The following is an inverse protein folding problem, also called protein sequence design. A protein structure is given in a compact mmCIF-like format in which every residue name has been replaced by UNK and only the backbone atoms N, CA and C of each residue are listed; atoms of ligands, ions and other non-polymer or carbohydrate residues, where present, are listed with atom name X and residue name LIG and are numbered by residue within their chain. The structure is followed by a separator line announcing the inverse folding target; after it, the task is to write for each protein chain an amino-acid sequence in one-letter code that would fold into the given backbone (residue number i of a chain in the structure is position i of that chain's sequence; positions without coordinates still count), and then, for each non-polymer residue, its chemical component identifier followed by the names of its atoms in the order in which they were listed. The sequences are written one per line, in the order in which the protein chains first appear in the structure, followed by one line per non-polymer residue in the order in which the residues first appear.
data_IF_624688429839
#
_entry.id   IF_624688429839
#
_cell.length_a   1.000
_cell.length_b   1.000
_cell.length_c   1.000
_cell.angle_alpha   90.00
_cell.angle_beta   90.00
_cell.angle_gamma   90.00
#
_symmetry.space_group_name_H-M   'P 1'
#
loop_
_entity.id
_entity.type
_entity.pdbx_description
1 polymer ?
#
# COMPACT_ATOMS: atom_id res chain seq x y z
N UNK A 1 -15.71 24.33 -17.46
CA UNK A 1 -15.15 24.13 -16.17
C UNK A 1 -15.86 22.86 -14.78
N UNK A 2 -16.57 23.85 -14.39
CA UNK A 2 -17.27 23.11 -13.29
C UNK A 2 -18.48 22.36 -13.90
N UNK A 3 -18.96 22.16 -15.09
CA UNK A 3 -20.12 20.73 -15.85
C UNK A 3 -18.63 19.53 -15.74
N UNK A 4 -17.69 19.73 -15.99
CA UNK A 4 -16.94 18.74 -16.35
C UNK A 4 -16.29 18.07 -15.33
N UNK A 5 -16.14 18.66 -13.96
CA UNK A 5 -15.97 18.17 -12.70
C UNK A 5 -16.37 16.98 -12.32
N UNK A 6 -15.97 16.14 -11.60
CA UNK A 6 -16.68 15.10 -11.24
C UNK A 6 -17.08 13.92 -11.28
N UNK A 7 -16.53 13.88 -13.07
CA UNK A 7 -17.04 12.59 -13.95
C UNK A 7 -16.14 11.78 -14.56
N UNK A 8 -16.16 10.76 -15.02
CA UNK A 8 -15.50 10.10 -16.36
C UNK A 8 -16.34 10.43 -17.21
N UNK A 9 -15.56 11.17 -18.49
CA UNK A 9 -16.18 11.46 -19.62
C UNK A 9 -15.85 10.37 -20.71
N UNK A 10 -16.85 9.70 -21.71
CA UNK A 10 -16.83 8.83 -22.04
C UNK A 10 -16.19 9.84 -23.69
N UNK A 11 -14.89 9.61 -23.92
CA UNK A 11 -14.48 10.27 -24.65
C UNK A 11 -12.84 9.65 -24.66
N UNK A 12 -12.49 10.34 -26.16
CA UNK A 12 -10.85 9.93 -26.39
C UNK A 12 -10.05 11.01 -25.83
N UNK A 13 -8.92 10.56 -25.09
CA UNK A 13 -8.21 11.70 -24.17
C UNK A 13 -8.14 12.63 -24.29
N UNK A 14 -7.31 12.70 -25.59
CA UNK A 14 -6.77 14.00 -26.33
C UNK A 14 -8.09 14.74 -26.44
N UNK A 15 -9.07 14.08 -27.52
CA UNK A 15 -10.18 15.12 -27.80
C UNK A 15 -10.69 15.72 -26.67
N UNK A 16 -10.79 15.11 -25.07
CA UNK A 16 -11.69 15.51 -24.20
C UNK A 16 -10.44 16.73 -23.77
N UNK A 17 -8.86 16.52 -23.01
CA UNK A 17 -7.95 17.44 -23.30
C UNK A 17 -8.17 18.45 -23.68
N UNK A 18 -8.26 18.73 -24.99
CA UNK A 18 -7.96 19.72 -25.77
C UNK A 18 -9.27 20.82 -25.27
N UNK A 19 -10.13 20.03 -25.20
CA UNK A 19 -11.74 21.02 -24.82
C UNK A 19 -11.30 21.68 -23.57
N UNK A 20 -10.61 21.59 -22.45
CA UNK A 20 -10.55 21.88 -21.24
C UNK A 20 -9.57 23.45 -21.52
N UNK A 21 -9.98 24.44 -20.71
CA UNK A 21 -9.35 25.25 -20.36
C UNK A 21 -8.22 25.01 -20.47
N UNK A 22 -6.98 26.01 -20.53
CA UNK A 22 -5.45 25.83 -20.84
C UNK A 22 -5.12 26.07 -18.99
N UNK A 23 -4.19 25.65 -18.45
CA UNK A 23 -4.28 25.51 -17.06
C UNK A 23 -4.82 25.23 -16.39
N UNK A 24 -6.03 24.37 -16.64
CA UNK A 24 -7.25 24.23 -15.35
C UNK A 24 -7.15 22.98 -14.46
N UNK A 25 -6.07 22.28 -14.54
CA UNK A 25 -5.92 21.37 -13.72
C UNK A 25 -4.53 21.68 -12.20
N UNK A 26 -4.50 20.71 -11.60
CA UNK A 26 -3.42 20.75 -10.46
C UNK A 26 -2.48 19.69 -10.85
N UNK A 27 -3.05 18.73 -10.91
CA UNK A 27 -2.48 17.03 -10.99
C UNK A 27 -2.98 16.41 -11.75
N UNK A 28 -1.96 15.89 -12.50
CA UNK A 28 -2.48 14.85 -13.58
C UNK A 28 -1.77 13.31 -12.94
N UNK A 29 -2.83 12.36 -13.15
CA UNK A 29 -1.62 10.88 -12.98
C UNK A 29 -2.14 10.36 -13.98
N UNK A 30 -1.15 10.00 -15.45
CA UNK A 30 -1.44 8.98 -16.07
C UNK A 30 -0.89 7.69 -16.18
N UNK A 31 -1.87 6.34 -16.24
CA UNK A 31 -1.55 4.85 -16.65
C UNK A 31 -1.91 4.61 -18.15
N UNK A 32 -1.41 4.82 -18.86
CA UNK A 32 -1.53 4.65 -20.32
C UNK A 32 -1.32 3.31 -20.73
N UNK A 33 -2.04 2.15 -21.77
CA UNK A 33 -1.71 1.28 -22.71
C UNK A 33 0.05 1.04 -22.69
N UNK A 34 0.40 -0.04 -22.12
CA UNK A 34 2.00 0.17 -22.02
C UNK A 34 2.41 -0.77 -23.62
N UNK A 35 1.42 -1.03 -24.48
CA UNK A 35 1.72 -1.15 -26.29
C UNK A 35 2.58 -2.83 -25.98
N UNK A 36 1.96 -3.82 -24.81
CA UNK A 36 2.50 -4.96 -24.71
C UNK A 36 1.67 -5.98 -25.09
N UNK A 37 0.33 -5.25 -25.81
CA UNK A 37 -0.56 -6.60 -26.27
C UNK A 37 -1.61 -6.70 -25.13
N UNK A 38 -1.76 -6.11 -23.95
CA UNK A 38 -2.89 -6.09 -23.43
C UNK A 38 -4.20 -6.42 -24.32
N UNK A 39 -5.39 -7.22 -23.79
CA UNK A 39 -6.53 -7.33 -24.11
C UNK A 39 -7.56 -6.00 -23.68
N UNK A 40 -7.37 -5.16 -23.91
CA UNK A 40 -8.65 -3.83 -23.98
C UNK A 40 -9.79 -4.55 -24.25
N UNK A 41 -10.76 -3.86 -24.43
CA UNK A 41 -12.13 -4.59 -24.93
C UNK A 41 -12.65 -3.09 -26.52
N UNK A 42 -11.94 -1.86 -26.12
CA UNK A 42 -12.41 -1.23 -27.02
C UNK A 42 -10.55 -0.99 -27.80
N UNK A 43 -9.77 -1.22 -27.15
CA UNK A 43 -8.57 -0.30 -27.35
C UNK A 43 -7.16 -1.80 -27.82
N UNK A 44 -6.88 -1.39 -29.28
CA UNK A 44 -4.90 -2.27 -29.68
C UNK A 44 -4.30 -1.73 -28.74
N UNK A 45 -3.66 -2.89 -28.23
CA UNK A 45 -2.52 -2.53 -27.19
C UNK A 45 -1.13 -2.77 -28.00
N UNK A 46 -1.00 -2.86 -29.60
CA UNK A 46 -0.71 -2.96 -30.55
C UNK A 46 -0.11 -2.41 -31.53
N UNK A 47 0.67 -1.23 -31.07
CA UNK A 47 1.15 -0.30 -32.40
C UNK A 47 2.43 -0.40 -32.63
N UNK A 48 3.06 -0.08 -33.93
CA UNK A 48 4.06 0.23 -34.23
C UNK A 48 4.91 1.05 -33.42
N UNK A 49 5.94 1.32 -33.08
CA UNK A 49 6.86 1.59 -31.89
C UNK A 49 6.23 3.32 -32.33
N UNK A 50 6.49 4.05 -33.45
CA UNK A 50 6.86 5.17 -33.84
C UNK A 50 5.69 5.89 -33.96
N UNK A 51 4.43 5.00 -33.91
CA UNK A 51 3.19 5.60 -33.89
C UNK A 51 2.25 5.59 -32.70
N UNK A 52 3.09 4.40 -31.60
CA UNK A 52 2.72 4.41 -30.32
C UNK A 52 3.77 5.92 -29.42
N UNK A 53 4.51 6.27 -29.96
CA UNK A 53 5.25 7.51 -29.56
C UNK A 53 4.54 8.80 -29.92
N UNK A 54 4.24 8.90 -31.10
CA UNK A 54 3.40 9.59 -31.55
C UNK A 54 2.28 10.11 -31.02
N UNK A 55 1.69 9.20 -30.55
CA UNK A 55 0.53 9.02 -30.40
C UNK A 55 0.55 9.68 -28.67
N UNK A 56 1.51 9.20 -28.14
CA UNK A 56 2.12 9.63 -26.48
C UNK A 56 2.44 10.88 -26.88
N UNK A 57 3.41 11.50 -27.72
CA UNK A 57 3.56 13.13 -27.87
C UNK A 57 2.26 13.61 -27.85
N UNK A 58 1.31 13.08 -28.30
CA UNK A 58 0.00 13.92 -28.75
C UNK A 58 -0.91 14.18 -27.41
N UNK A 59 -0.97 13.12 -26.58
CA UNK A 59 -1.52 13.02 -25.11
C UNK A 59 -0.46 13.62 -23.99
N UNK A 60 0.80 13.53 -24.36
CA UNK A 60 1.46 14.48 -23.84
C UNK A 60 1.27 15.78 -23.92
N UNK A 61 1.52 16.54 -24.74
CA UNK A 61 0.88 17.68 -25.35
C UNK A 61 -0.50 17.90 -25.09
N UNK A 62 -1.39 17.29 -24.82
CA UNK A 62 -2.91 17.67 -24.29
C UNK A 62 -2.57 18.37 -23.09
N UNK A 63 -1.84 17.04 -21.98
CA UNK A 63 -1.53 17.09 -20.77
C UNK A 63 -0.98 18.31 -20.12
N UNK A 64 0.09 18.55 -21.11
CA UNK A 64 0.93 19.92 -20.72
C UNK A 64 0.14 21.55 -20.74
N UNK A 65 -0.89 21.28 -21.95
CA UNK A 65 -1.88 22.51 -21.97
C UNK A 65 -2.96 22.25 -21.10
N UNK A 66 -3.08 21.16 -20.58
CA UNK A 66 -4.41 21.28 -19.28
C UNK A 66 -3.92 21.75 -18.27
N UNK A 67 -2.27 21.21 -17.98
CA UNK A 67 -1.66 21.84 -16.70
C UNK A 67 -1.07 22.88 -15.92
N UNK A 68 -1.79 24.01 -14.81
CA UNK A 68 -1.46 24.71 -14.29
C UNK A 68 0.10 24.89 -14.38
N UNK A 69 0.45 26.20 -14.77
CA UNK A 69 1.97 26.68 -14.86
C UNK A 69 2.76 25.84 -13.35
N UNK A 70 2.26 25.75 -12.19
CA UNK A 70 2.66 24.92 -10.61
C UNK A 70 2.00 23.34 -10.79
N UNK A 71 1.49 23.20 -11.77
CA UNK A 71 0.81 21.67 -11.63
C UNK A 71 2.12 20.69 -11.73
N UNK A 72 1.41 19.68 -11.65
CA UNK A 72 2.42 18.14 -11.17
C UNK A 72 1.63 16.99 -12.42
N UNK A 73 2.71 16.43 -13.01
CA UNK A 73 1.72 15.58 -14.02
C UNK A 73 2.95 14.10 -13.38
N UNK A 74 1.87 12.91 -13.48
CA UNK A 74 2.69 11.59 -12.66
C UNK A 74 2.34 10.56 -14.05
N UNK A 75 3.64 9.97 -14.59
CA UNK A 75 3.42 9.15 -15.61
C UNK A 75 3.49 7.45 -15.26
N UNK A 76 2.99 6.66 -15.34
CA UNK A 76 2.69 5.20 -15.03
C UNK A 76 3.13 4.19 -16.12
N UNK A 77 4.64 3.52 -16.25
CA UNK A 77 4.81 3.24 -18.13
C UNK A 77 5.28 2.25 -17.22
N UNK A 78 5.65 0.29 -18.20
CA UNK A 78 6.70 -0.66 -18.06
C UNK A 78 7.93 -0.30 -18.92
N UNK A 79 8.57 -1.19 -19.18
CA UNK A 79 10.06 -1.18 -19.21
C UNK A 79 10.32 -0.42 -20.56
N UNK A 80 9.53 -1.00 -21.79
CA UNK A 80 9.84 -1.01 -23.13
C UNK A 80 9.62 0.59 -23.68
N UNK A 81 9.07 1.41 -23.24
CA UNK A 81 8.68 2.47 -23.61
C UNK A 81 9.14 3.51 -22.76
N UNK A 82 9.83 3.07 -21.03
CA UNK A 82 10.40 4.38 -20.47
C UNK A 82 10.98 5.38 -20.36
N UNK A 83 12.38 4.83 -21.16
CA UNK A 83 13.34 6.10 -21.66
C UNK A 83 12.61 7.12 -22.74
N UNK A 84 11.52 6.79 -23.58
CA UNK A 84 11.37 7.39 -24.81
C UNK A 84 10.14 8.25 -24.25
N UNK A 85 9.18 7.87 -23.67
CA UNK A 85 8.40 8.72 -22.76
C UNK A 85 8.73 9.53 -22.01
N UNK A 86 10.01 9.31 -21.37
CA UNK A 86 10.94 10.83 -20.50
C UNK A 86 11.08 11.58 -21.12
N UNK A 87 11.94 11.31 -22.58
CA UNK A 87 12.12 12.32 -23.44
C UNK A 87 11.18 12.71 -24.21
N UNK A 88 9.90 12.37 -24.55
CA UNK A 88 8.70 13.13 -25.22
C UNK A 88 8.23 14.17 -24.32
N UNK A 89 7.97 13.99 -22.94
CA UNK A 89 7.26 14.64 -22.14
C UNK A 89 8.39 15.71 -21.73
N UNK A 90 9.51 15.73 -22.00
CA UNK A 90 11.15 16.88 -22.00
C UNK A 90 11.27 17.60 -23.24
N UNK A 91 10.90 17.01 -24.48
CA UNK A 91 10.46 17.79 -25.39
C UNK A 91 9.58 18.19 -25.59
N UNK A 92 8.19 18.13 -25.01
CA UNK A 92 6.62 18.62 -24.55
C UNK A 92 7.15 20.00 -23.96
N UNK A 93 8.22 20.21 -22.84
CA UNK A 93 8.72 21.71 -22.05
C UNK A 93 8.54 20.85 -20.46
N UNK A 94 8.16 19.43 -20.20
CA UNK A 94 8.13 19.36 -19.25
C UNK A 94 9.39 19.05 -18.43
N UNK A 95 10.28 18.79 -16.77
CA UNK A 95 11.10 19.14 -16.18
C UNK A 95 10.89 17.34 -15.08
N UNK A 96 11.90 16.59 -16.01
CA UNK A 96 11.66 15.23 -14.35
C UNK A 96 12.26 15.47 -13.31
N UNK A 97 11.20 15.43 -12.16
CA UNK A 97 12.02 15.48 -11.24
C UNK A 97 12.79 14.64 -9.88
N UNK A 98 11.77 13.18 -10.51
CA UNK A 98 11.99 12.01 -9.77
C UNK A 98 11.85 10.78 -11.01
N UNK A 99 12.20 9.98 -11.30
CA UNK A 99 12.40 8.83 -11.45
C UNK A 99 11.96 7.44 -10.63
N UNK A 100 10.80 7.63 -10.71
CA UNK A 100 10.46 6.41 -9.54
C UNK A 100 10.67 5.01 -9.42
N UNK A 101 10.91 4.02 -8.95
CA UNK A 101 11.03 2.90 -9.43
C UNK A 101 9.77 2.04 -8.30
N UNK A 102 8.61 1.88 -8.75
CA UNK A 102 7.89 1.12 -8.04
C UNK A 102 7.70 -0.68 -8.06
N UNK A 103 8.71 -1.09 -7.29
CA UNK A 103 9.34 -2.58 -7.30
C UNK A 103 7.71 -3.92 -6.69
N UNK A 104 8.09 -4.97 -7.44
CA UNK A 104 6.73 -6.18 -7.39
C UNK A 104 7.36 -7.05 -7.72
N UNK A 105 6.99 -8.18 -6.85
CA UNK A 105 7.87 -9.40 -6.47
C UNK A 105 6.52 -10.67 -7.65
N UNK A 106 5.22 -10.03 -7.80
CA UNK A 106 4.53 -10.40 -8.39
C UNK A 106 4.26 -10.42 -10.36
N UNK A 107 5.42 -10.81 -10.64
CA UNK A 107 5.79 -10.79 -12.24
C UNK A 107 5.67 -11.61 -13.24
N UNK A 108 5.57 -11.22 -14.46
CA UNK A 108 5.64 -12.42 -15.47
C UNK A 108 6.63 -13.44 -15.25
N UNK A 109 6.61 -14.74 -15.12
CA UNK A 109 8.21 -15.15 -15.26
C UNK A 109 8.63 -15.20 -16.88
N UNK A 110 9.92 -14.99 -17.13
CA UNK A 110 10.71 -14.70 -18.28
C UNK A 110 11.81 -16.05 -18.43
N UNK A 111 11.24 -16.17 -19.42
CA UNK A 111 12.45 -17.46 -19.76
C UNK A 111 13.71 -16.96 -20.54
N UNK A 112 14.25 -15.84 -20.97
CA UNK A 112 15.38 -15.79 -21.65
C UNK A 112 15.91 -14.26 -21.24
N UNK A 113 15.69 -13.60 -19.92
CA UNK A 113 15.80 -12.22 -19.70
C UNK A 113 15.33 -12.49 -17.83
N UNK A 114 16.11 -11.36 -17.51
CA UNK A 114 15.29 -10.93 -16.12
C UNK A 114 14.19 -11.15 -15.95
N UNK A 115 13.57 -11.45 -14.57
CA UNK A 115 11.87 -11.20 -14.56
C UNK A 115 11.68 -9.78 -14.33
N UNK A 116 10.25 -9.29 -14.87
CA UNK A 116 9.89 -7.89 -14.92
C UNK A 116 9.07 -8.01 -13.13
N UNK A 117 10.04 -7.01 -12.56
CA UNK A 117 9.66 -6.99 -11.09
C UNK A 117 9.78 -5.18 -10.83
N UNK A 118 9.34 -4.83 -11.68
CA UNK A 118 8.47 -3.03 -11.26
C UNK A 118 8.11 -2.34 -12.71
N UNK A 119 7.49 -1.14 -12.02
CA UNK A 119 6.88 -0.19 -12.93
C UNK A 119 7.77 1.26 -12.58
N UNK A 120 7.68 1.77 -13.65
CA UNK A 120 8.51 3.23 -13.57
C UNK A 120 7.54 4.25 -13.46
N UNK A 121 7.71 5.04 -12.63
CA UNK A 121 6.85 6.25 -12.10
C UNK A 121 7.40 7.55 -12.32
N UNK A 122 7.21 8.31 -13.43
CA UNK A 122 8.08 9.43 -13.60
C UNK A 122 7.04 10.76 -13.15
N UNK A 123 7.76 11.64 -12.61
CA UNK A 123 7.27 12.57 -11.96
C UNK A 123 7.77 14.05 -12.55
N UNK A 124 7.14 14.79 -13.39
CA UNK A 124 7.58 15.80 -13.94
C UNK A 124 6.03 16.98 -13.74
N UNK A 125 7.05 18.48 -13.50
CA UNK A 125 6.92 19.59 -13.47
C UNK A 125 7.39 20.44 -14.43
N UNK A 126 5.93 21.24 -14.89
CA UNK A 126 6.03 22.53 -15.60
C UNK A 126 7.35 23.53 -15.63
N UNK A 127 7.47 23.99 -14.04
CA UNK A 127 8.61 25.15 -13.39
C UNK A 127 9.73 23.92 -12.47
N UNK A 128 10.49 23.91 -12.87
CA UNK A 128 11.39 23.38 -11.51
C UNK A 128 11.37 23.94 -10.36
N UNK A 129 11.10 25.82 -10.16
CA UNK A 129 11.07 26.10 -8.79
C UNK A 129 9.88 26.69 -8.45
N UNK A 130 8.80 26.58 -9.11
CA UNK A 130 7.52 26.75 -9.12
C UNK A 130 6.69 25.72 -8.90
N UNK A 131 6.26 24.69 -8.07
CA UNK A 131 5.01 23.50 -8.60
C UNK A 131 4.88 22.99 -6.67
N UNK A 132 3.74 22.35 -6.69
CA UNK A 132 3.01 22.05 -5.38
C UNK A 132 3.66 20.44 -5.13
N UNK A 133 4.49 20.74 -4.00
CA UNK A 133 5.51 19.74 -3.48
C UNK A 133 5.13 19.51 -2.10
N UNK A 134 4.23 19.03 -1.32
CA UNK A 134 3.99 19.22 0.32
C UNK A 134 4.91 18.66 1.07
N UNK A 135 6.46 18.72 1.18
CA UNK A 135 7.48 18.27 1.56
C UNK A 135 7.44 18.28 2.95
N UNK A 136 7.38 19.56 3.65
CA UNK A 136 7.17 19.52 5.13
C UNK A 136 6.04 19.08 5.90
N UNK A 137 5.02 17.98 5.30
CA UNK A 137 3.97 17.86 5.68
C UNK A 137 4.51 16.50 6.48
N UNK A 138 3.89 16.53 8.02
CA UNK A 138 4.56 15.13 8.54
C UNK A 138 4.22 14.26 7.97
N UNK A 139 2.66 13.69 7.41
CA UNK A 139 2.01 12.10 6.51
C UNK A 139 3.48 12.21 5.68
N UNK A 140 3.66 12.90 4.78
CA UNK A 140 4.71 12.45 3.41
C UNK A 140 6.61 12.61 4.06
N UNK A 141 6.52 12.14 5.25
CA UNK A 141 8.30 12.35 5.85
C UNK A 141 7.73 10.65 6.02
N UNK A 142 9.18 10.01 6.28
CA UNK A 142 9.71 8.76 7.26
C UNK A 142 10.46 9.08 7.72
N UNK A 143 10.76 8.31 9.17
CA UNK A 143 12.33 8.08 9.53
C UNK A 143 13.40 8.17 8.69
N UNK A 144 14.28 8.78 8.79
CA UNK A 144 15.73 8.29 8.77
C UNK A 144 16.59 7.32 9.69
N UNK A 145 17.69 6.39 8.35
CA UNK A 145 18.75 5.98 9.31
C UNK A 145 19.25 6.91 10.02
N UNK A 146 19.77 8.41 9.88
CA UNK A 146 20.03 8.72 10.83
C UNK A 146 19.30 9.40 11.70
N UNK A 147 18.34 8.79 12.07
CA UNK A 147 17.17 8.93 13.13
C UNK A 147 17.20 7.91 13.65
N UNK A 148 17.46 6.72 12.90
CA UNK A 148 17.30 5.29 13.82
C UNK A 148 17.70 4.33 14.27
N UNK A 149 19.25 4.34 13.26
CA UNK A 149 20.71 3.74 12.87
C UNK A 149 21.33 4.19 13.99
N UNK A 150 21.75 5.78 13.47
CA UNK A 150 23.26 6.34 13.44
C UNK A 150 22.94 7.34 14.77
N UNK A 151 21.86 7.49 15.13
CA UNK A 151 21.32 8.54 16.32
C UNK A 151 22.26 10.38 16.01
N UNK A 152 22.45 10.45 14.97
CA UNK A 152 23.08 11.62 14.13
C UNK A 152 22.03 12.81 14.63
N UNK A 153 23.32 13.96 15.56
CA UNK A 153 22.57 15.03 15.90
C UNK A 153 22.36 16.31 14.41
N UNK A 154 22.48 15.67 13.26
CA UNK A 154 21.84 16.75 12.37
C UNK A 154 21.03 16.19 11.81
N UNK A 155 19.84 14.89 12.33
CA UNK A 155 18.81 14.53 12.03
C UNK A 155 17.96 15.46 11.59
N UNK A 156 16.89 15.73 11.40
CA UNK A 156 15.85 16.44 11.14
C UNK A 156 14.64 15.39 11.80
N UNK A 157 14.33 15.90 12.83
CA UNK A 157 13.65 15.98 13.56
C UNK A 157 12.09 15.26 12.87
N UNK A 158 11.52 16.15 11.98
CA UNK A 158 10.37 15.51 10.69
C UNK A 158 10.69 14.60 10.36
N UNK A 159 11.67 13.90 10.72
CA UNK A 159 11.72 12.73 9.37
C UNK A 159 12.89 13.32 7.90
N UNK A 160 12.71 12.50 7.05
CA UNK A 160 13.00 12.73 5.57
C UNK A 160 11.68 12.35 4.90
N UNK A 161 11.88 12.84 3.40
CA UNK A 161 11.08 12.80 2.17
C UNK A 161 11.56 10.93 1.62
N UNK A 162 10.11 10.47 0.81
CA UNK A 162 11.31 9.16 0.54
C UNK A 162 11.89 9.03 0.01
N UNK A 163 12.67 7.58 -0.50
CA UNK A 163 13.32 7.31 -1.73
C UNK A 163 12.86 7.04 -2.76
N UNK A 164 13.16 7.40 -4.05
CA UNK A 164 12.55 6.90 -5.42
C UNK A 164 12.26 5.68 -5.39
N UNK A 165 12.81 4.49 -4.96
CA UNK A 165 12.04 3.27 -4.66
C UNK A 165 11.54 2.65 -3.83
N UNK A 166 10.28 2.00 -4.64
CA UNK A 166 8.77 2.09 -3.63
C UNK A 166 8.84 0.44 -3.91
N UNK A 167 9.02 -0.15 -2.90
CA UNK A 167 8.92 -1.47 -2.68
C UNK A 167 7.75 -2.64 -2.79
N UNK A 168 7.61 -3.84 -2.81
CA UNK A 168 6.42 -4.90 -2.54
C UNK A 168 7.15 -5.88 -1.52
N UNK A 169 6.97 -5.94 -0.51
CA UNK A 169 7.45 -7.24 0.59
C UNK A 169 6.42 -8.35 -0.32
N UNK A 170 6.83 -9.62 -0.62
CA UNK A 170 6.41 -11.03 -0.93
C UNK A 170 5.71 -10.94 0.38
N UNK A 171 4.32 -11.70 0.49
CA UNK A 171 3.43 -12.51 1.17
C UNK A 171 3.89 -14.16 0.58
N UNK A 172 5.24 -14.38 1.31
CA UNK A 172 5.66 -15.99 1.06
C UNK A 172 6.37 -16.39 2.50
N UNK A 173 5.55 -17.37 2.93
CA UNK A 173 6.54 -18.56 3.81
C UNK A 173 7.61 -18.87 3.67
N UNK A 174 8.63 -18.55 4.91
CA UNK A 174 9.74 -18.80 4.99
C UNK A 174 11.04 -19.30 3.75
N UNK A 175 10.63 -20.32 2.75
CA UNK A 175 11.15 -21.97 2.34
C UNK A 175 11.30 -21.37 0.81
N UNK A 176 11.13 -20.37 0.04
CA UNK A 176 11.41 -19.99 -1.06
C UNK A 176 11.62 -18.49 -1.94
N UNK A 177 12.42 -17.73 -1.33
CA UNK A 177 12.88 -16.82 -2.13
C UNK A 177 14.49 -16.36 -2.58
N UNK A 178 14.43 -16.13 -3.70
CA UNK A 178 15.82 -15.36 -4.02
C UNK A 178 15.84 -13.98 -4.41
N UNK A 179 16.20 -12.78 -3.73
CA UNK A 179 16.37 -11.97 -4.03
C UNK A 179 16.62 -10.94 -2.89
N UNK A 180 17.54 -9.99 -2.82
CA UNK A 180 18.13 -9.47 -1.92
C UNK A 180 17.88 -9.46 0.20
N UNK A 181 16.67 -9.41 0.14
CA UNK A 181 16.22 -9.84 1.32
C UNK A 181 15.76 -11.38 1.79
N UNK A 182 16.49 -12.33 1.47
CA UNK A 182 16.67 -13.52 1.41
C UNK A 182 17.54 -14.07 3.05
N UNK A 183 18.05 -12.43 3.54
CA UNK A 183 18.94 -12.22 5.18
C UNK A 183 17.90 -11.79 6.13
N UNK A 184 17.88 -12.13 7.22
CA UNK A 184 16.79 -11.46 8.57
C UNK A 184 17.27 -10.13 8.77
N UNK A 185 17.91 -9.40 7.79
CA UNK A 185 18.71 -8.07 7.59
C UNK A 185 17.80 -7.39 6.18
N UNK A 186 16.90 -7.28 6.31
CA UNK A 186 16.55 -7.07 5.06
C UNK A 186 15.41 -5.56 5.38
N UNK A 187 15.30 -4.71 4.66
CA UNK A 187 13.94 -3.02 4.60
C UNK A 187 13.40 -3.45 5.98
N UNK A 188 13.54 -3.32 6.79
CA UNK A 188 12.67 -2.77 8.12
C UNK A 188 11.29 -1.74 8.00
N UNK A 189 10.40 -1.70 8.05
CA UNK A 189 9.37 -0.86 7.76
C UNK A 189 9.72 0.91 8.38
N UNK A 190 10.88 0.82 8.85
CA UNK A 190 11.95 1.93 9.61
C UNK A 190 12.96 2.73 8.70
N UNK A 191 12.66 1.93 7.42
CA UNK A 191 13.67 1.86 6.64
C UNK A 191 13.15 2.64 5.57
N UNK A 192 14.06 2.67 4.19
CA UNK A 192 13.70 4.47 3.41
C UNK A 192 13.06 3.80 2.20
N UNK A 193 12.65 2.66 2.05
CA UNK A 193 11.70 2.45 0.95
C UNK A 193 10.13 1.84 1.37
N UNK A 194 9.30 1.98 0.46
CA UNK A 194 7.93 2.10 1.14
C UNK A 194 6.98 1.25 0.23
N UNK A 195 6.63 0.70 0.72
CA UNK A 195 5.73 -0.75 0.63
C UNK A 195 4.18 -0.18 0.03
N UNK A 196 4.15 -0.48 -1.54
CA UNK A 196 2.59 -0.32 -2.12
C UNK A 196 2.11 -1.84 -3.16
N UNK A 197 1.60 -2.84 -2.38
CA UNK A 197 1.01 -3.84 -2.95
C UNK A 197 0.05 -4.09 -4.62
N UNK A 198 0.73 -4.76 -5.68
CA UNK A 198 -0.35 -4.77 -6.91
C UNK A 198 -1.42 -5.10 -6.60
N UNK A 199 -2.52 -4.83 -6.98
CA UNK A 199 -3.76 -5.18 -6.72
C UNK A 199 -3.92 -6.03 -7.86
N UNK A 200 -4.10 -7.65 -7.08
CA UNK A 200 -3.85 -8.56 -7.49
C UNK A 200 -5.13 -9.58 -7.12
N UNK A 201 -5.33 -10.78 -7.71
CA UNK A 201 -6.23 -12.18 -7.08
C UNK A 201 -7.42 -11.81 -6.03
N UNK A 202 -7.38 -12.39 -5.43
CA UNK A 202 -8.84 -11.59 -4.15
C UNK A 202 -8.69 -10.56 -3.56
N UNK A 203 -7.57 -9.53 -3.80
CA UNK A 203 -7.45 -8.38 -3.23
C UNK A 203 -8.80 -7.86 -2.80
N UNK A 204 -9.27 -7.50 -1.45
CA UNK A 204 -10.23 -6.14 -0.84
C UNK A 204 -10.67 -5.11 -2.04
N UNK A 205 -9.38 -4.74 -2.39
CA UNK A 205 -9.46 -3.45 -3.19
C UNK A 205 -9.80 -3.33 -4.47
N UNK A 206 -9.41 -4.80 -4.93
CA UNK A 206 -9.54 -5.42 -6.72
C UNK A 206 -11.34 -5.21 -6.82
N UNK A 207 -11.26 -4.20 -7.89
CA UNK A 207 -12.95 -3.40 -9.00
C UNK A 207 -13.55 -4.75 -9.55
N UNK A 208 -12.31 -5.96 -9.76
CA UNK A 208 -12.87 -6.85 -10.55
C UNK A 208 -13.48 -6.98 -12.20
N UNK A 209 -13.70 -5.54 -12.59
CA UNK A 209 -13.93 -5.40 -13.95
C UNK A 209 -12.64 -4.94 -14.80
N UNK A 210 -11.88 -4.78 -14.06
CA UNK A 210 -10.46 -3.93 -14.78
C UNK A 210 -8.82 -4.83 -14.47
N UNK A 211 -8.01 -5.43 -15.31
CA UNK A 211 -6.96 -6.13 -14.99
C UNK A 211 -5.61 -5.30 -14.67
N UNK A 212 -5.41 -4.44 -14.66
CA UNK A 212 -4.37 -3.59 -14.46
C UNK A 212 -4.84 -2.44 -13.43
N UNK A 213 -5.33 -2.97 -12.28
CA UNK A 213 -5.56 -1.61 -11.43
C UNK A 213 -4.56 -0.87 -10.26
N UNK A 214 -4.84 0.51 -10.35
CA UNK A 214 -3.51 0.88 -9.77
C UNK A 214 -3.75 1.01 -7.67
N UNK A 215 -3.07 0.80 -7.17
CA UNK A 215 -3.12 0.52 -5.59
C UNK A 215 -3.39 2.17 -5.34
N UNK A 216 -4.46 2.16 -4.19
CA UNK A 216 -4.88 3.35 -3.82
C UNK A 216 -4.10 3.97 -2.70
N UNK A 217 -3.02 3.11 -2.22
CA UNK A 217 -2.28 3.78 -1.37
C UNK A 217 -1.20 4.37 -2.26
N UNK A 218 -0.64 3.87 -3.08
CA UNK A 218 0.45 4.07 -4.17
C UNK A 218 0.10 5.96 -4.80
N UNK A 219 -1.14 5.98 -5.45
CA UNK A 219 -1.83 6.81 -5.40
C UNK A 219 -2.68 7.95 -4.90
N UNK A 220 -2.50 7.93 -3.33
CA UNK A 220 -2.98 8.60 -2.38
C UNK A 220 -1.38 9.20 -1.76
N UNK A 221 -0.47 8.73 -1.89
CA UNK A 221 0.35 9.53 -1.79
C UNK A 221 1.13 10.62 -2.45
N UNK A 222 0.78 10.37 -4.00
CA UNK A 222 1.26 11.07 -5.18
C UNK A 222 0.09 12.35 -4.88
N UNK A 223 -1.22 11.93 -4.55
CA UNK A 223 -2.37 13.00 -4.84
C UNK A 223 -1.48 13.92 -2.97
N UNK A 224 -1.30 13.07 -2.34
CA UNK A 224 -1.14 14.20 -1.12
C UNK A 224 -0.04 14.67 -0.74
N UNK A 225 1.28 14.44 -1.96
CA UNK A 225 2.35 15.22 -1.83
C UNK A 225 2.34 16.14 -2.86
N UNK A 226 1.26 16.34 -4.26
CA UNK A 226 1.64 17.12 -5.31
C UNK A 226 0.41 18.02 -5.75
N UNK A 227 -0.22 17.75 -4.38
CA UNK A 227 -1.70 18.43 -4.70
C UNK A 227 -2.09 18.88 -2.94
N UNK A 228 -2.95 20.39 -2.94
CA UNK A 228 -3.58 20.45 -1.84
C UNK A 228 -5.21 20.29 -1.77
N UNK A 229 -5.94 20.20 -0.53
CA UNK A 229 -7.51 19.92 -1.02
C UNK A 229 -8.27 20.94 -1.81
N UNK A 230 -9.64 20.51 -2.43
CA UNK A 230 -10.03 21.18 -3.20
C UNK A 230 -9.08 21.19 -4.45
N UNK A 231 -8.37 20.88 -4.99
CA UNK A 231 -7.87 20.97 -6.13
C UNK A 231 -8.05 19.86 -7.08
N UNK A 232 -7.94 19.71 -8.05
CA UNK A 232 -8.16 19.40 -9.28
C UNK A 232 -7.37 18.28 -9.90
N UNK A 233 -7.82 16.94 -9.59
CA UNK A 233 -6.40 15.91 -10.22
C UNK A 233 -7.20 15.35 -11.35
N UNK A 234 -6.51 14.90 -12.25
CA UNK A 234 -7.47 14.56 -14.22
C UNK A 234 -6.41 13.40 -14.14
N UNK A 235 -7.16 12.15 -14.27
CA UNK A 235 -6.82 10.86 -15.15
C UNK A 235 -7.08 10.53 -16.85
N UNK A 236 -5.76 10.75 -17.60
CA UNK A 236 -6.08 10.57 -18.94
C UNK A 236 -6.67 8.99 -19.71
N UNK A 237 -6.68 8.52 -18.35
CA UNK A 237 -6.44 6.76 -18.77
C UNK A 237 -7.23 6.21 -17.67
N UNK A 238 -8.45 6.37 -17.26
CA UNK A 238 -9.44 6.38 -16.30
C UNK A 238 -9.36 4.81 -15.52
N UNK A 239 -10.06 3.89 -16.94
CA UNK A 239 -9.95 2.28 -16.27
C UNK A 239 -10.63 1.96 -15.15
N UNK A 240 -9.95 1.68 -14.04
CA UNK A 240 -10.73 1.42 -13.08
C UNK A 240 -11.20 2.40 -12.00
N UNK A 241 -10.80 3.55 -12.84
CA UNK A 241 -10.87 5.18 -11.58
C UNK A 241 -10.41 5.04 -10.37
N UNK A 242 -9.33 4.54 -10.30
CA UNK A 242 -8.17 3.89 -9.48
C UNK A 242 -8.12 6.08 -8.63
N UNK A 243 -7.20 6.59 -9.42
CA UNK A 243 -6.72 7.67 -9.58
C UNK A 243 -8.07 8.91 -8.84
N UNK A 244 -8.94 9.00 -9.56
CA UNK A 244 -10.63 9.39 -9.23
C UNK A 244 -10.97 9.04 -7.99
N UNK A 245 -11.13 8.01 -7.50
CA UNK A 245 -11.60 7.29 -6.13
C UNK A 245 -10.82 8.34 -5.20
N UNK A 246 -9.54 7.67 -5.29
CA UNK A 246 -8.58 8.03 -4.27
C UNK A 246 -8.63 10.02 -4.02
N UNK A 247 -8.68 10.35 -5.24
CA UNK A 247 -8.50 12.11 -4.89
C UNK A 247 -10.06 12.49 -4.51
N UNK A 248 -11.38 11.70 -4.69
CA UNK A 248 -12.50 11.67 -4.11
C UNK A 248 -12.18 11.85 -2.49
N UNK A 249 -11.58 10.73 -2.23
CA UNK A 249 -11.58 10.23 -0.90
C UNK A 249 -10.45 10.76 -0.25
N UNK A 250 -9.66 11.89 -0.80
CA UNK A 250 -8.73 12.81 -0.32
C UNK A 250 -9.16 14.30 -0.37
N UNK A 251 -10.32 14.44 -0.34
CA UNK A 251 -11.07 15.69 -0.66
C UNK A 251 -10.51 16.88 -1.78
N UNK A 252 -10.18 15.78 -3.21
CA UNK A 252 -9.79 16.80 -4.65
C UNK A 252 -10.85 16.37 -5.29
N UNK A 253 -11.22 17.59 -6.25
CA UNK A 253 -11.79 17.69 -7.13
C UNK A 253 -11.35 16.67 -8.17
N UNK A 254 -12.06 16.13 -9.18
CA UNK A 254 -11.63 15.03 -10.12
C UNK A 254 -11.89 15.35 -11.73
N UNK A 255 -11.55 14.76 -12.74
CA UNK A 255 -12.14 14.72 -13.68
C UNK A 255 -11.13 13.67 -14.51
N UNK A 256 -12.44 12.82 -15.14
CA UNK A 256 -11.44 11.05 -15.54
C UNK A 256 -11.64 11.04 -17.32
N UNK A 257 -10.80 10.58 -17.79
CA UNK A 257 -11.67 10.12 -19.21
C UNK A 257 -11.31 8.89 -19.92
N UNK A 258 -12.26 8.14 -20.54
CA UNK A 258 -12.17 6.35 -20.79
C UNK A 258 -13.14 6.34 -21.89
N UNK A 259 -12.21 5.35 -22.82
CA UNK A 259 -12.71 5.08 -24.47
C UNK A 259 -14.04 4.05 -24.05
N UNK A 260 -13.89 3.72 -23.25
CA UNK A 260 -14.58 2.26 -22.78
C UNK A 260 -16.01 2.38 -21.77
N UNK A 261 -17.30 2.31 -22.70
CA UNK A 261 -18.66 3.01 -22.05
C UNK A 261 -18.85 1.97 -20.88
N UNK A 262 -17.81 0.56 -20.78
CA UNK A 262 -18.41 -0.28 -19.45
C UNK A 262 -17.44 0.15 -18.30
N UNK A 263 -16.17 0.72 -18.73
CA UNK A 263 -15.37 0.73 -17.67
C UNK A 263 -16.17 2.35 -17.18
N UNK A 264 -16.67 3.36 -17.56
CA UNK A 264 -16.96 4.40 -17.41
C UNK A 264 -17.90 4.08 -16.74
N UNK A 265 -19.07 3.40 -16.33
CA UNK A 265 -20.52 3.10 -16.11
C UNK A 265 -19.69 2.22 -14.74
N UNK A 266 -18.76 1.20 -14.59
CA UNK A 266 -18.20 0.52 -13.45
C UNK A 266 -17.78 1.51 -12.96
N UNK A 267 -16.96 2.66 -13.53
CA UNK A 267 -16.11 4.15 -12.40
C UNK A 267 -16.41 4.23 -11.61
N UNK A 268 -17.43 5.29 -12.82
CA UNK A 268 -18.71 6.03 -11.77
C UNK A 268 -19.57 5.68 -11.30
N UNK A 269 -20.18 4.18 -11.05
CA UNK A 269 -20.51 3.67 -9.80
C UNK A 269 -19.89 3.38 -9.00
N UNK A 270 -18.15 2.86 -9.05
CA UNK A 270 -17.43 3.43 -7.78
C UNK A 270 -17.08 4.65 -6.92
N UNK A 271 -16.96 5.53 -7.89
CA UNK A 271 -17.00 7.07 -7.34
C UNK A 271 -18.58 7.54 -6.74
N UNK A 272 -19.64 6.84 -7.19
CA UNK A 272 -20.82 6.70 -6.47
C UNK A 272 -21.04 6.13 -4.87
N UNK A 273 -20.21 5.25 -5.04
CA UNK A 273 -19.98 4.57 -3.70
C UNK A 273 -18.91 4.83 -2.97
N UNK A 274 -17.91 5.99 -2.90
CA UNK A 274 -17.07 6.60 -2.65
C UNK A 274 -17.32 7.93 -1.99
N UNK A 275 -16.66 8.17 -0.45
CA UNK A 275 -17.09 9.41 0.18
C UNK A 275 -15.94 9.92 0.76
N UNK A 276 -15.86 10.73 0.77
CA UNK A 276 -14.74 12.09 1.42
C UNK A 276 -14.48 11.83 2.42
N UNK A 277 -13.14 11.67 2.77
CA UNK A 277 -12.74 11.30 4.03
C UNK A 277 -12.52 9.60 4.78
N UNK A 278 -12.93 8.81 3.55
CA UNK A 278 -12.93 7.48 3.43
C UNK A 278 -11.37 7.06 3.68
N UNK A 279 -11.05 5.76 4.49
CA UNK A 279 -9.70 5.53 4.20
C UNK A 279 -9.40 4.67 2.78
N UNK A 280 -8.02 5.04 2.43
CA UNK A 280 -7.25 4.39 1.24
C UNK A 280 -7.65 2.33 1.47
N UNK A 281 -7.82 2.15 0.43
CA UNK A 281 -7.99 0.58 0.81
C UNK A 281 -6.09 0.44 0.53
N UNK A 282 -6.39 -1.02 1.20
CA UNK A 282 -4.64 -1.59 1.62
C UNK A 282 -4.24 -0.72 2.85
N UNK A 283 -3.29 -1.68 3.22
CA UNK A 283 -2.08 -1.33 4.33
C UNK A 283 -1.30 -0.02 4.23
N UNK A 284 -1.55 0.72 4.95
CA UNK A 284 -0.54 2.06 4.36
C UNK A 284 1.38 1.66 4.08
N UNK A 285 1.76 0.75 4.98
CA UNK A 285 2.70 -0.44 5.15
C UNK A 285 2.19 -1.43 5.62
N UNK A 286 2.21 -2.28 4.56
CA UNK A 286 1.54 -3.68 4.88
C UNK A 286 2.67 -4.59 5.53
N UNK A 287 2.85 -4.59 6.48
CA UNK A 287 3.76 -5.59 7.51
C UNK A 287 3.46 -6.81 7.63
N UNK A 288 1.72 -7.61 7.32
CA UNK A 288 1.55 -8.56 6.71
C UNK A 288 0.34 -8.57 5.85
N UNK A 289 0.17 -9.97 5.43
CA UNK A 289 -0.45 -9.90 4.41
C UNK A 289 -2.12 -10.04 4.83
N UNK A 290 -2.62 -9.77 3.33
CA UNK A 290 -4.10 -9.27 3.29
C UNK A 290 -5.15 -10.65 4.05
N UNK A 291 -6.01 -10.43 4.90
CA UNK A 291 -6.33 -11.39 5.52
C UNK A 291 -7.07 -12.77 4.29
N UNK A 292 -6.71 -13.63 4.97
CA UNK A 292 -7.63 -14.65 4.35
C UNK A 292 -8.68 -14.95 3.96
N UNK A 293 -9.39 -14.63 2.60
CA UNK A 293 -10.65 -15.07 1.94
C UNK A 293 -11.54 -16.14 2.99
N UNK A 294 -12.54 -15.31 3.60
CA UNK A 294 -13.63 -16.42 4.31
C UNK A 294 -13.91 -17.67 3.26
N UNK A 295 -13.65 -19.07 3.83
CA UNK A 295 -14.43 -19.79 3.28
C UNK A 295 -15.89 -19.95 3.53
N UNK A 296 -16.66 -20.04 2.18
CA UNK A 296 -17.94 -20.20 1.90
C UNK A 296 -18.43 -21.32 3.06
N UNK A 297 -19.48 -21.18 3.67
CA UNK A 297 -19.56 -22.27 4.85
C UNK A 297 -19.49 -22.24 6.25
N UNK A 298 -20.34 -21.34 6.79
CA UNK A 298 -20.21 -21.04 8.81
C UNK A 298 -21.94 -20.86 8.72
N UNK A 299 -22.98 -21.61 8.77
CA UNK A 299 -24.37 -21.12 9.41
C UNK A 299 -24.27 -20.07 10.02
N UNK A 300 -25.29 -19.34 9.69
CA UNK A 300 -25.80 -18.15 10.90
C UNK A 300 -26.00 -18.43 12.15
N UNK A 301 -24.90 -17.53 13.29
CA UNK A 301 -25.84 -17.98 14.62
C UNK A 301 -25.60 -16.05 14.86
N UNK A 302 -26.72 -15.06 14.87
CA UNK A 302 -26.97 -14.06 15.67
C UNK A 302 -26.66 -14.18 16.62
N UNK A 303 -25.16 -13.51 17.01
CA UNK A 303 -24.99 -12.72 18.70
C UNK A 303 -24.36 -11.06 18.14
N UNK A 304 -25.38 -10.41 18.39
CA UNK A 304 -24.94 -8.73 17.87
C UNK A 304 -24.17 -8.69 19.90
N UNK A 305 -22.43 -8.18 19.63
CA UNK A 305 -22.08 -7.91 20.50
C UNK A 305 -21.58 -6.49 20.36
N UNK A 306 -22.56 -5.47 21.01
CA UNK A 306 -21.98 -4.12 21.52
C UNK A 306 -20.62 -3.68 22.19
N UNK A 307 -19.64 -3.42 21.47
CA UNK A 307 -18.38 -3.01 21.91
C UNK A 307 -18.57 -1.79 21.94
N UNK A 308 -18.01 -0.57 22.53
CA UNK A 308 -17.81 0.67 22.53
C UNK A 308 -16.49 0.59 22.49
N UNK A 309 -16.21 1.51 21.32
CA UNK A 309 -14.91 2.24 20.75
C UNK A 309 -14.07 2.88 22.48
N UNK A 310 -13.28 2.85 22.81
CA UNK A 310 -11.98 3.31 23.69
C UNK A 310 -12.25 4.55 23.25
N UNK A 311 -12.04 5.41 24.46
CA UNK A 311 -12.03 6.99 23.87
C UNK A 311 -10.92 7.77 24.19
N UNK A 312 -9.76 6.90 25.26
CA UNK A 312 -8.30 7.58 25.44
C UNK A 312 -7.44 6.46 25.04
N UNK A 313 -5.95 7.04 24.92
CA UNK A 313 -4.81 6.42 24.78
C UNK A 313 -4.52 5.52 26.10
N UNK A 314 -5.34 5.76 27.01
CA UNK A 314 -4.79 5.29 28.45
C UNK A 314 -5.29 3.97 28.81
N UNK A 315 -6.43 3.87 28.31
CA UNK A 315 -8.19 3.19 27.99
C UNK A 315 -6.87 2.33 26.86
N UNK A 316 -6.58 2.07 26.00
CA UNK A 316 -5.86 1.46 24.74
C UNK A 316 -4.43 0.96 25.45
N UNK A 317 -4.00 1.24 26.53
CA UNK A 317 -2.53 0.53 27.44
C UNK A 317 -3.07 0.02 28.22
N UNK A 318 -4.38 0.16 28.91
CA UNK A 318 -4.50 -0.84 29.66
C UNK A 318 -5.22 -2.27 28.97
N UNK A 319 -6.07 -1.93 28.23
CA UNK A 319 -5.98 -2.73 27.08
C UNK A 319 -5.03 -3.94 26.67
N UNK A 320 -4.30 -3.11 25.86
CA UNK A 320 -2.64 -4.12 25.59
C UNK A 320 -2.58 -4.82 27.34
N UNK A 321 -1.96 -4.36 28.07
CA UNK A 321 -1.38 -4.94 29.51
C UNK A 321 -2.23 -5.90 29.93
N UNK A 322 -3.46 -5.98 29.88
CA UNK A 322 -4.52 -6.95 30.21
C UNK A 322 -4.41 -8.55 29.10
N UNK A 323 -4.26 -8.25 28.03
CA UNK A 323 -4.15 -8.85 26.56
C UNK A 323 -3.02 -10.08 27.13
N UNK A 324 -1.84 -9.16 27.25
CA UNK A 324 -0.34 -9.63 27.47
C UNK A 324 -0.92 -10.45 28.90
N UNK A 325 -1.51 -10.07 30.03
CA UNK A 325 -1.16 -10.68 30.96
C UNK A 325 -2.30 -12.03 30.65
N UNK A 326 -3.21 -11.80 29.84
CA UNK A 326 -4.27 -12.85 29.78
C UNK A 326 -3.27 -14.33 28.91
N UNK A 327 -2.41 -13.39 27.89
CA UNK A 327 -1.82 -14.30 27.10
C UNK A 327 -0.77 -15.03 27.73
N UNK A 328 0.07 -14.70 29.06
CA UNK A 328 0.73 -14.96 29.37
C UNK A 328 0.18 -16.35 30.75
N UNK A 329 -0.86 -16.19 31.21
CA UNK A 329 -1.97 -17.42 31.80
C UNK A 329 -1.89 -18.31 31.10
N UNK A 330 -2.37 -18.19 29.79
CA UNK A 330 -2.91 -19.08 28.89
C UNK A 330 -1.21 -20.02 28.23
N UNK A 331 -0.51 -19.07 28.08
CA UNK A 331 0.78 -19.99 27.91
C UNK A 331 1.65 -20.84 29.27
N UNK A 332 1.26 -20.17 30.54
CA UNK A 332 1.36 -20.96 31.58
C UNK A 332 0.92 -22.38 31.91
N UNK A 333 -0.41 -22.07 31.28
CA UNK A 333 -1.10 -23.55 31.86
C UNK A 333 -0.62 -24.55 30.97
N UNK A 334 0.11 -24.37 29.25
CA UNK A 334 0.41 -25.07 28.81
C UNK A 334 1.72 -25.78 29.02
N UNK A 335 2.88 -25.01 30.03
CA UNK A 335 4.00 -25.81 30.26
C UNK A 335 3.91 -27.03 31.00
N UNK A 336 3.50 -26.91 32.01
CA UNK A 336 3.30 -27.62 33.11
C UNK A 336 3.90 -27.87 34.32
N UNK A 337 4.34 -26.45 34.29
CA UNK A 337 4.67 -26.23 35.55
C UNK A 337 3.30 -25.79 36.86
N UNK A 338 3.60 -25.71 38.05
CA UNK A 338 2.58 -26.27 38.99
C UNK A 338 2.60 -24.94 39.50
N UNK A 339 3.77 -23.82 39.74
CA UNK A 339 3.84 -22.87 40.31
C UNK A 339 4.63 -21.42 39.43
N UNK A 340 4.42 -20.71 39.39
CA UNK A 340 5.31 -19.94 38.15
C UNK A 340 6.74 -19.66 39.03
N UNK A 341 7.18 -20.05 39.95
CA UNK A 341 8.21 -19.96 41.07
C UNK A 341 8.93 -20.91 40.16
N UNK A 342 8.30 -21.98 40.32
CA UNK A 342 9.17 -23.55 39.63
C UNK A 342 9.97 -22.89 38.31
N UNK A 343 9.62 -22.06 37.32
CA UNK A 343 10.30 -21.32 36.04
C UNK A 343 11.66 -20.91 36.75
N UNK A 344 11.89 -20.30 37.69
CA UNK A 344 13.13 -19.85 38.19
C UNK A 344 13.98 -21.05 38.12
N UNK A 345 14.03 -22.05 38.95
CA UNK A 345 14.86 -23.66 39.22
C UNK A 345 14.47 -24.72 37.87
N UNK A 346 13.37 -24.86 37.61
CA UNK A 346 13.23 -25.79 36.36
C UNK A 346 13.68 -25.49 35.12
N UNK A 347 14.68 -25.79 34.57
CA UNK A 347 15.22 -25.51 32.93
C UNK A 347 13.95 -26.06 32.49
N UNK A 348 13.79 -26.92 32.15
CA UNK A 348 12.62 -27.40 31.02
C UNK A 348 11.25 -26.98 31.33
N UNK A 349 10.66 -26.55 32.17
CA UNK A 349 9.43 -26.07 32.92
C UNK A 349 9.71 -24.65 31.56
N UNK A 350 10.91 -23.88 32.20
CA UNK A 350 11.11 -22.65 32.00
C UNK A 350 11.09 -22.49 30.08
N UNK A 351 11.88 -23.22 29.37
CA UNK A 351 12.15 -23.54 27.88
C UNK A 351 10.86 -23.77 27.50
N UNK A 352 9.65 -24.77 27.82
CA UNK A 352 8.81 -24.89 27.39
C UNK A 352 7.56 -23.98 27.80
N UNK A 353 7.66 -22.75 28.77
CA UNK A 353 6.67 -21.59 28.54
C UNK A 353 7.33 -20.96 28.10
N UNK A 354 8.42 -20.50 27.87
CA UNK A 354 9.22 -19.61 27.05
C UNK A 354 8.73 -19.75 25.69
N UNK A 355 9.08 -21.28 24.61
CA UNK A 355 8.36 -21.57 23.84
C UNK A 355 6.39 -21.16 23.72
N UNK A 356 5.78 -21.68 24.69
CA UNK A 356 4.75 -21.60 24.33
C UNK A 356 4.15 -20.10 24.66
N UNK A 357 4.87 -19.06 25.34
CA UNK A 357 4.31 -17.37 25.01
C UNK A 357 5.01 -16.95 23.89
N UNK A 358 6.81 -17.61 23.03
CA UNK A 358 6.80 -17.55 21.82
C UNK A 358 5.50 -17.48 20.30
N UNK A 359 4.89 -18.74 20.73
CA UNK A 359 3.91 -19.60 20.28
C UNK A 359 2.62 -18.81 20.24
N UNK A 360 2.48 -18.39 21.28
CA UNK A 360 1.04 -17.40 21.69
C UNK A 360 1.02 -15.97 20.96
N UNK A 361 2.68 -15.93 20.06
CA UNK A 361 2.81 -14.37 19.75
C UNK A 361 2.77 -13.19 21.06
N UNK A 362 3.17 -13.39 21.98
CA UNK A 362 2.92 -12.45 23.36
C UNK A 362 3.85 -11.48 22.88
N UNK A 363 3.92 -10.46 23.03
CA UNK A 363 5.17 -8.54 22.38
C UNK A 363 6.23 -8.71 23.62
N UNK A 364 7.04 -9.43 24.20
CA UNK A 364 7.35 -9.83 25.31
C UNK A 364 8.58 -10.44 24.90
N UNK A 365 9.99 -10.60 25.05
CA UNK A 365 11.22 -11.04 25.68
C UNK A 365 11.10 -12.43 26.62
N UNK A 366 11.33 -13.47 26.01
CA UNK A 366 11.21 -14.42 27.18
C UNK A 366 11.77 -14.56 28.38
N UNK A 367 12.59 -14.14 28.90
CA UNK A 367 12.75 -13.66 30.33
C UNK A 367 11.79 -12.43 30.92
N UNK A 368 11.42 -12.04 30.19
CA UNK A 368 10.44 -10.90 30.63
C UNK A 368 8.74 -11.67 31.02
N UNK A 369 8.60 -12.56 29.98
CA UNK A 369 7.34 -13.40 30.43
C UNK A 369 7.57 -14.08 31.39
N UNK A 370 8.60 -14.69 31.93
CA UNK A 370 8.83 -15.37 32.97
C UNK A 370 8.68 -14.44 34.34
N UNK A 371 9.49 -13.48 34.00
CA UNK A 371 9.38 -12.24 35.92
C UNK A 371 7.80 -11.84 35.32
N UNK A 372 7.41 -11.67 34.71
CA UNK A 372 5.68 -11.05 34.38
C UNK A 372 4.67 -12.21 35.14
N UNK A 373 4.92 -13.30 34.42
CA UNK A 373 4.73 -14.42 35.18
C UNK A 373 4.38 -14.77 36.70
N UNK A 374 5.96 -14.64 37.38
CA UNK A 374 5.99 -14.57 38.44
C UNK A 374 5.43 -13.45 39.50
N UNK A 375 5.57 -12.10 39.11
CA UNK A 375 4.73 -11.12 39.49
C UNK A 375 3.22 -11.51 39.33
N UNK A 376 2.61 -12.38 38.48
CA UNK A 376 1.37 -12.14 38.75
C UNK A 376 0.97 -13.64 39.10
N UNK A 377 1.64 -14.36 40.07
CA UNK A 377 1.58 -15.65 40.85
C UNK A 377 1.00 -16.77 40.14
N UNK A 378 0.95 -16.81 38.85
CA UNK A 378 0.20 -17.78 38.24
C UNK A 378 0.20 -19.61 38.64
N UNK A 379 -0.50 -20.48 38.76
CA UNK A 379 -0.43 -21.56 38.95
C UNK A 379 -1.64 -22.19 38.32
N UNK A 380 -1.09 -23.78 37.60
CA UNK A 380 -2.19 -24.31 37.67
C UNK A 380 -2.68 -25.25 38.32
N UNK A 381 -4.25 -25.27 38.00
CA UNK A 381 -5.25 -25.56 38.99
C UNK A 381 -5.31 -27.35 38.39
N UNK A 382 -4.71 -27.88 39.46
CA UNK A 382 -4.88 -29.60 39.12
C UNK A 382 -6.03 -30.23 39.74
N UNK A 383 -6.64 -30.17 38.59
CA UNK A 383 -8.09 -30.24 38.55
C UNK A 383 -8.22 -31.88 36.99
N UNK A 384 -7.28 -31.47 36.42
CA UNK A 384 -7.19 -32.85 35.00
C UNK A 384 -5.77 -33.78 34.90
N UNK A 385 -5.38 -34.06 36.59
CA UNK A 385 -4.16 -35.09 36.41
C UNK A 385 -4.68 -36.26 36.94
N UNK A 386 -5.64 -36.93 36.72
CA UNK A 386 -6.70 -38.31 36.57
C UNK A 386 -7.23 -38.76 35.70
N UNK A 387 -6.64 -39.29 34.69
CA UNK A 387 -6.90 -40.66 33.76
C UNK A 387 -5.83 -40.64 32.51
N UNK A 388 -5.77 -41.89 32.74
CA UNK A 388 -4.48 -42.39 31.64
C UNK A 388 -3.66 -42.59 32.08
N UNK A 389 -3.01 -43.74 33.10
CA UNK A 389 -2.38 -44.77 32.53
C UNK A 389 -2.30 -46.19 33.38
N UNK A 390 -3.45 -47.15 33.30
CA UNK A 390 -3.33 -48.51 33.80
C UNK A 390 -3.01 -49.17 32.29
N UNK A 391 -2.21 -50.31 33.45
CA UNK A 391 -1.50 -51.56 32.84
C UNK A 391 -0.66 -51.50 31.45
N UNK A 392 0.77 -51.75 32.14
CA UNK A 392 1.74 -53.25 31.98
C UNK A 392 2.47 -53.06 32.77
N UNK A 393 2.71 -53.86 33.83
CA UNK A 393 2.67 -55.48 33.91
C UNK A 393 1.98 -56.11 34.18
#
# INVERSE_FOLDING_TARGET
MNDLLETIHNVDCIDGMNRLPQGSVDLVFADPPFNIGYKYDVYDDRMAAEDYLRWSGEWITAVWSALKPDGTFWLAIGDDFAAELKLEAQRVGFHCRSWVIWYYTFGVNCKNKFTRSHTHLFHFVKDPKRFTFRADDLENRVPSARMLVYNDSRQNANGRLPDDTWVIPPEVPQTFSLRPQDLDQCFQPEESDWYFPRVAGTFKERAGFHGCQMPEQLLGRIIRTCSEVGEIVMDPFSGSASTLVVAKKLDRRFLGFELSTDYVQAGTERLKNTEIGQPLTGAPEPTMSAPATWKKNLKKTTARSTVAKPSSVKEVRQSIASAIDAGIRFAFEKCGAGAAADLETDTDAKVEFQKACQQAGIPLEPQECVRRAIEMGCRTNNAQKRLNFTSAD
#
